data_IF_631692077432
#
_entry.id   IF_631692077432
#
_cell.length_a   1.000
_cell.length_b   1.000
_cell.length_c   1.000
_cell.angle_alpha   90.00
_cell.angle_beta   90.00
_cell.angle_gamma   90.00
#
_symmetry.space_group_name_H-M   'P 1'
#
loop_
_entity.id
_entity.type
_entity.pdbx_description
1 polymer ?
#
# COMPACT_ATOMS: atom_id res chain seq x y z
N UNK A 1 -10.53 -22.24 12.60
CA UNK A 1 -10.96 -21.67 11.32
C UNK A 1 -9.37 -21.86 10.92
N UNK A 2 -8.67 -22.88 10.26
CA UNK A 2 -7.19 -23.41 10.58
C UNK A 2 -6.50 -22.57 9.30
N UNK A 3 -5.42 -22.56 9.40
CA UNK A 3 -4.29 -22.10 8.30
C UNK A 3 -4.48 -22.52 6.92
N UNK A 4 -5.13 -24.05 7.10
CA UNK A 4 -5.46 -24.79 6.01
C UNK A 4 -5.99 -24.17 4.73
N UNK A 5 -7.04 -22.84 5.10
CA UNK A 5 -7.93 -22.36 4.14
C UNK A 5 -6.87 -21.10 3.47
N UNK A 6 -5.84 -20.53 4.23
CA UNK A 6 -5.10 -19.53 3.13
C UNK A 6 -4.09 -20.50 2.04
N UNK A 7 -3.86 -21.41 2.45
CA UNK A 7 -3.14 -22.36 1.46
C UNK A 7 -4.35 -23.29 0.20
N UNK A 8 -5.56 -22.18 0.01
CA UNK A 8 -6.21 -22.55 -1.32
C UNK A 8 -5.28 -22.22 -3.16
N UNK A 9 -5.33 -23.26 -3.55
CA UNK A 9 -3.90 -23.11 -4.83
C UNK A 9 -5.01 -21.62 -5.42
N UNK A 10 -5.99 -21.13 -5.59
CA UNK A 10 -6.25 -20.10 -5.84
C UNK A 10 -6.08 -18.73 -5.25
N UNK A 11 -5.66 -18.76 -4.11
CA UNK A 11 -5.20 -17.52 -3.26
C UNK A 11 -3.70 -17.43 -3.27
N UNK A 12 -2.97 -18.80 -3.78
CA UNK A 12 -1.79 -18.43 -4.12
C UNK A 12 -1.41 -18.08 -5.38
N UNK A 13 -2.12 -18.16 -6.40
CA UNK A 13 -2.11 -17.66 -8.21
C UNK A 13 -2.24 -16.20 -8.23
N UNK A 14 -3.41 -15.93 -7.30
CA UNK A 14 -4.10 -14.41 -6.90
C UNK A 14 -2.63 -13.70 -6.31
N UNK A 15 -2.28 -14.22 -5.59
CA UNK A 15 -0.83 -13.11 -4.53
C UNK A 15 0.23 -13.19 -5.92
N UNK A 16 0.55 -13.98 -6.28
CA UNK A 16 1.56 -14.29 -7.41
C UNK A 16 1.23 -13.07 -8.51
N UNK A 17 0.07 -12.83 -9.00
CA UNK A 17 -0.32 -12.28 -10.01
C UNK A 17 -0.27 -10.57 -9.89
N UNK A 18 -0.60 -10.49 -8.32
CA UNK A 18 -0.44 -9.35 -7.95
C UNK A 18 0.79 -8.53 -7.28
N UNK A 19 1.72 -9.48 -7.37
CA UNK A 19 3.43 -9.28 -6.74
C UNK A 19 3.61 -9.00 -8.20
N UNK A 20 3.78 -9.82 -9.41
CA UNK A 20 4.16 -9.68 -10.46
C UNK A 20 3.76 -8.58 -11.20
N UNK A 21 2.83 -7.59 -11.04
CA UNK A 21 1.78 -6.80 -11.64
C UNK A 21 2.80 -5.74 -10.56
N UNK A 22 2.85 -5.64 -9.24
CA UNK A 22 3.70 -4.43 -8.64
C UNK A 22 5.07 -4.26 -9.22
N UNK A 23 5.66 -5.59 -9.12
CA UNK A 23 7.30 -5.16 -9.69
C UNK A 23 7.01 -4.92 -11.40
N UNK A 24 6.21 -5.29 -12.26
CA UNK A 24 6.34 -4.65 -13.76
C UNK A 24 5.75 -2.69 -13.19
N UNK A 25 5.16 -2.85 -12.51
CA UNK A 25 4.95 -1.30 -12.39
C UNK A 25 6.05 -0.18 -11.74
N UNK A 26 6.52 -1.20 -10.53
CA UNK A 26 8.21 -0.04 -9.57
C UNK A 26 8.94 -0.47 -10.94
N UNK A 27 9.06 -1.27 -12.61
CA UNK A 27 10.27 -1.00 -13.05
C UNK A 27 9.96 -0.02 -14.25
N UNK A 28 8.38 -0.20 -14.38
CA UNK A 28 7.83 1.39 -15.57
C UNK A 28 8.58 2.21 -14.69
N UNK A 29 8.08 2.79 -13.64
CA UNK A 29 8.01 4.05 -12.71
C UNK A 29 9.80 4.20 -13.16
N UNK A 30 10.51 3.41 -12.68
CA UNK A 30 11.88 3.41 -12.10
C UNK A 30 12.25 3.80 -13.86
N UNK A 31 12.29 3.24 -14.82
CA UNK A 31 12.42 4.04 -15.85
C UNK A 31 12.34 4.96 -16.43
N UNK A 32 11.42 5.37 -15.52
CA UNK A 32 10.74 7.15 -16.07
C UNK A 32 11.46 8.08 -15.27
N UNK A 33 11.53 7.43 -14.04
CA UNK A 33 11.93 8.56 -13.08
C UNK A 33 12.53 7.77 -12.18
N UNK A 34 14.10 7.95 -11.65
CA UNK A 34 15.15 7.36 -11.13
C UNK A 34 14.40 7.56 -9.13
N UNK A 35 13.66 8.88 -8.85
CA UNK A 35 13.43 9.35 -7.73
C UNK A 35 11.69 8.42 -7.68
N UNK A 36 11.34 7.64 -8.65
CA UNK A 36 9.73 7.00 -8.04
C UNK A 36 10.43 5.56 -7.41
N UNK A 37 11.31 4.96 -7.31
CA UNK A 37 11.33 4.43 -6.28
C UNK A 37 11.73 4.38 -4.66
N UNK A 38 12.42 5.57 -4.42
CA UNK A 38 12.31 6.16 -3.36
C UNK A 38 10.98 6.43 -3.09
N UNK A 39 10.40 7.07 -3.96
CA UNK A 39 9.17 7.75 -3.41
C UNK A 39 8.14 6.90 -2.95
N UNK A 40 8.16 5.55 -3.67
CA UNK A 40 7.11 4.48 -3.38
C UNK A 40 7.74 3.96 -1.99
N UNK A 41 8.85 3.83 -2.09
CA UNK A 41 9.71 2.98 -0.21
C UNK A 41 9.07 4.05 0.64
N UNK A 42 8.47 5.41 0.71
CA UNK A 42 8.51 6.72 1.59
C UNK A 42 6.64 6.40 1.53
N UNK A 43 6.27 5.99 1.07
CA UNK A 43 4.69 5.85 0.67
C UNK A 43 4.48 4.75 1.52
N UNK A 44 5.22 3.63 1.06
CA UNK A 44 4.96 2.29 2.17
C UNK A 44 5.43 2.82 3.42
N UNK A 45 6.44 3.62 4.02
CA UNK A 45 6.84 3.53 5.29
C UNK A 45 5.71 4.38 6.25
N UNK A 46 5.17 5.47 5.53
CA UNK A 46 4.01 6.01 5.96
C UNK A 46 2.91 5.56 6.23
N UNK A 47 2.62 4.65 5.52
CA UNK A 47 1.34 3.82 5.51
C UNK A 47 1.46 2.95 6.71
N UNK A 48 2.90 2.20 6.50
CA UNK A 48 2.84 1.43 7.80
C UNK A 48 2.77 2.16 9.50
N UNK A 49 3.44 3.66 9.09
CA UNK A 49 3.30 4.23 10.79
C UNK A 49 2.20 5.01 11.15
N UNK A 50 1.49 4.79 9.72
CA UNK A 50 -0.29 4.97 10.18
C UNK A 50 -0.98 3.67 10.85
N UNK A 51 -0.61 2.58 10.14
CA UNK A 51 -1.45 1.74 11.04
C UNK A 51 -0.68 1.19 12.27
N UNK A 52 1.16 1.30 12.74
CA UNK A 52 1.30 1.40 13.36
C UNK A 52 1.28 1.92 14.75
N UNK A 53 0.76 3.17 14.99
CA UNK A 53 0.06 4.61 15.49
C UNK A 53 -1.70 3.69 15.30
N UNK A 54 -2.03 3.38 14.77
CA UNK A 54 -3.48 2.48 14.88
C UNK A 54 -3.80 1.72 15.87
N UNK A 55 -3.07 0.93 16.02
CA UNK A 55 -2.50 -0.26 16.71
C UNK A 55 -2.30 0.25 18.47
N UNK A 56 -2.95 1.68 18.91
CA UNK A 56 -2.59 2.00 20.28
C UNK A 56 -4.13 2.16 20.06
N UNK A 57 -5.07 2.57 19.15
CA UNK A 57 -6.41 2.71 19.61
C UNK A 57 -7.19 1.65 20.12
N UNK A 58 -7.31 1.51 21.39
CA UNK A 58 -8.19 0.50 22.13
C UNK A 58 -9.45 0.53 20.97
N UNK A 59 -10.14 1.34 20.95
CA UNK A 59 -11.72 1.46 20.74
C UNK A 59 -11.86 0.73 18.81
N UNK A 60 -12.58 -0.26 18.67
CA UNK A 60 -12.21 -0.74 17.74
C UNK A 60 -12.61 0.03 16.57
N UNK A 61 -14.18 0.45 16.89
CA UNK A 61 -14.67 1.22 15.67
C UNK A 61 -13.32 2.86 15.25
N UNK A 62 -12.65 2.88 16.67
CA UNK A 62 -11.97 4.60 16.19
C UNK A 62 -10.97 3.76 15.53
N UNK A 63 -10.31 2.52 15.80
CA UNK A 63 -8.96 1.95 14.91
C UNK A 63 -9.20 1.74 13.52
N UNK A 64 -10.58 0.85 13.14
CA UNK A 64 -10.78 1.03 12.19
C UNK A 64 -11.28 2.34 10.88
N UNK A 65 -11.45 2.94 11.53
CA UNK A 65 -11.54 4.69 10.98
C UNK A 65 -10.51 5.48 10.76
N UNK A 66 -9.73 5.46 11.82
CA UNK A 66 -8.08 6.07 12.03
C UNK A 66 -7.22 5.41 10.86
N UNK A 67 -7.33 4.20 10.78
CA UNK A 67 -6.68 3.35 9.47
C UNK A 67 -7.02 3.81 8.27
N UNK A 68 -8.21 3.69 7.71
CA UNK A 68 -9.27 4.15 6.88
C UNK A 68 -9.11 5.83 6.12
N UNK A 69 -9.00 6.26 7.29
CA UNK A 69 -9.01 7.99 7.00
C UNK A 69 -7.69 7.88 6.61
N UNK A 70 -6.72 7.42 7.26
CA UNK A 70 -5.22 7.69 7.15
C UNK A 70 -4.70 7.28 6.26
N UNK A 71 -4.92 6.32 5.53
CA UNK A 71 -4.23 6.02 4.14
C UNK A 71 -5.17 6.60 3.36
N UNK A 72 -6.46 6.87 3.02
CA UNK A 72 -6.76 7.98 1.94
C UNK A 72 -6.05 9.12 2.43
N UNK A 73 -5.99 9.78 3.23
CA UNK A 73 -5.30 11.02 3.59
C UNK A 73 -4.27 11.31 2.89
N UNK A 74 -3.15 9.72 3.27
CA UNK A 74 -1.81 10.31 2.89
C UNK A 74 -1.47 9.31 1.16
N UNK A 75 -2.37 8.87 0.95
CA UNK A 75 -2.68 8.71 -0.97
C UNK A 75 -2.65 9.90 -1.35
N UNK A 76 -4.06 10.78 -1.19
CA UNK A 76 -4.32 11.63 -2.21
C UNK A 76 -3.06 12.93 -1.28
N UNK A 77 -2.25 12.94 -0.67
CA UNK A 77 -0.81 13.93 -0.29
C UNK A 77 0.00 13.31 -0.77
N UNK A 78 0.20 12.33 -0.95
CA UNK A 78 0.96 11.27 -2.47
C UNK A 78 0.80 11.91 -3.39
N UNK A 79 -0.49 11.53 -4.19
CA UNK A 79 -0.97 12.06 -5.73
C UNK A 79 -0.54 13.23 -6.21
N UNK A 80 -0.68 14.59 -5.37
CA UNK A 80 -0.50 15.53 -4.91
C UNK A 80 0.99 15.87 -5.28
N UNK A 81 1.83 15.04 -4.23
CA UNK A 81 3.13 15.26 -4.51
C UNK A 81 3.86 14.93 -5.85
N UNK A 82 3.24 13.95 -6.15
CA UNK A 82 3.49 13.16 -7.20
C UNK A 82 3.32 14.22 -8.63
N UNK A 83 1.79 14.36 -8.82
CA UNK A 83 1.51 15.47 -10.35
C UNK A 83 2.09 16.46 -9.97
N UNK A 84 2.94 16.63 -8.65
CA UNK A 84 3.57 18.49 -8.92
C UNK A 84 4.92 17.92 -9.64
N UNK A 85 5.74 17.03 -8.52
CA UNK A 85 7.42 16.51 -8.82
C UNK A 85 7.51 15.61 -9.82
N UNK A 86 6.64 14.55 -10.17
CA UNK A 86 7.06 13.83 -10.90
C UNK A 86 5.91 13.36 -11.79
N UNK A 87 5.62 14.06 -13.05
CA UNK A 87 4.22 14.15 -13.70
C UNK A 87 4.13 12.59 -14.38
N UNK A 88 5.28 12.49 -15.15
CA UNK A 88 5.74 11.23 -15.98
C UNK A 88 5.75 9.92 -15.64
N UNK A 89 5.53 9.89 -14.61
CA UNK A 89 5.15 8.70 -13.24
C UNK A 89 3.65 8.95 -12.64
N UNK A 90 3.31 10.04 -13.00
CA UNK A 90 1.55 9.73 -12.36
C UNK A 90 1.09 8.34 -12.49
N UNK A 91 0.65 8.36 -13.33
CA UNK A 91 -0.43 6.97 -13.75
C UNK A 91 0.02 5.62 -13.54
N UNK A 92 1.53 6.12 -13.33
CA UNK A 92 2.15 4.36 -12.58
C UNK A 92 2.27 4.57 -10.93
N UNK A 93 2.74 5.56 -10.46
CA UNK A 93 2.18 5.55 -9.20
C UNK A 93 1.18 5.49 -8.89
N UNK A 94 -0.57 6.15 -9.72
CA UNK A 94 -1.64 5.63 -9.23
C UNK A 94 -1.66 4.39 -9.41
N UNK A 95 -1.67 3.64 -9.88
CA UNK A 95 -1.61 1.99 -10.10
C UNK A 95 -0.77 1.13 -9.25
N UNK A 96 0.69 1.65 -8.74
CA UNK A 96 1.39 1.16 -7.99
C UNK A 96 1.09 0.90 -6.37
N UNK A 97 0.28 2.65 -6.34
CA UNK A 97 -0.18 3.10 -4.90
C UNK A 97 -1.43 2.26 -4.61
N UNK A 98 -2.69 2.17 -5.67
CA UNK A 98 -3.93 1.33 -5.40
C UNK A 98 -3.62 0.22 -4.93
N UNK A 99 -2.21 -0.89 -5.71
CA UNK A 99 -2.25 -2.05 -5.34
C UNK A 99 -1.25 -2.08 -3.63
N UNK A 100 -0.67 -1.18 -3.67
CA UNK A 100 0.18 -1.67 -2.36
C UNK A 100 -1.07 -1.29 -1.08
N UNK A 101 -2.35 -0.22 -1.18
CA UNK A 101 -3.57 0.31 -0.30
C UNK A 101 -3.98 -1.45 -0.18
N UNK A 102 -4.08 -2.22 -1.35
CA UNK A 102 -4.71 -3.38 -1.49
C UNK A 102 -4.09 -4.10 -0.54
N UNK A 103 -2.92 -4.17 -0.42
CA UNK A 103 -2.04 -5.43 -0.29
C UNK A 103 -1.87 -5.18 1.24
N UNK A 104 -1.43 -4.26 1.56
CA UNK A 104 -1.42 -3.24 3.60
C UNK A 104 -2.67 -3.63 4.03
N UNK A 105 -3.01 -4.27 5.02
CA UNK A 105 -4.03 -4.32 5.99
C UNK A 105 -3.46 -3.62 7.60
N UNK A 106 -4.13 -3.08 7.80
CA UNK A 106 -3.77 -2.46 9.62
C UNK A 106 -3.59 -3.77 10.39
N UNK A 107 -4.32 -4.83 10.00
CA UNK A 107 -4.57 -6.28 10.47
C UNK A 107 -2.30 -6.80 10.48
N UNK A 108 -2.01 -6.29 10.01
CA UNK A 108 -0.70 -6.76 10.35
C UNK A 108 0.05 -6.31 11.43
N UNK A 109 -0.41 -5.55 12.02
CA UNK A 109 -0.19 -4.70 13.41
C UNK A 109 -1.00 -5.48 15.05
N UNK A 110 -1.89 -5.84 14.02
CA UNK A 110 -3.05 -6.61 15.28
C UNK A 110 -2.67 -7.46 16.24
N UNK A 111 -2.53 -7.50 17.38
CA UNK A 111 -2.07 -8.97 17.73
C UNK A 111 -3.24 -9.65 18.10
N UNK A 112 -2.42 -10.33 18.20
CA UNK A 112 -3.46 -11.93 18.09
C UNK A 112 -4.32 -12.09 19.17
#
# INVERSE_FOLDING_TARGET
MSLLKILNPTNSKIFFVFLGLLLVLLILGSIKSFAFLPAQIIYILILLAIYYFGHFIDSQAINISYNWIGKWLWFVVYMVYIANKQKEVFLVALFTTIIINIALQPTIFNKK
#
